data_IF_760022317234
#
_entry.id   IF_760022317234
#
_cell.length_a   1.000
_cell.length_b   1.000
_cell.length_c   1.000
_cell.angle_alpha   90.00
_cell.angle_beta   90.00
_cell.angle_gamma   90.00
#
_symmetry.space_group_name_H-M   'P 1'
#
loop_
_entity.id
_entity.type
_entity.pdbx_description
1 polymer ?
#
# COMPACT_ATOMS: atom_id res chain seq x y z
N UNK A 1 -39.28 -17.75 -29.99
CA UNK A 1 -39.37 -17.42 -29.00
C UNK A 1 -38.14 -17.90 -28.27
N UNK A 2 -37.61 -18.86 -28.77
CA UNK A 2 -36.30 -19.16 -28.68
C UNK A 2 -34.31 -18.32 -28.69
N UNK A 3 -34.74 -17.10 -29.61
CA UNK A 3 -33.89 -16.14 -29.57
C UNK A 3 -33.54 -15.31 -28.62
N UNK A 4 -34.44 -14.98 -28.48
CA UNK A 4 -34.63 -13.73 -26.86
C UNK A 4 -34.43 -14.33 -25.42
N UNK A 5 -33.99 -16.13 -25.30
CA UNK A 5 -33.88 -16.58 -24.37
C UNK A 5 -32.23 -16.69 -24.20
N UNK A 6 -31.47 -16.90 -25.87
CA UNK A 6 -30.05 -16.72 -25.81
C UNK A 6 -29.90 -15.50 -25.37
N UNK A 7 -30.20 -14.22 -26.40
CA UNK A 7 -29.74 -12.85 -26.44
C UNK A 7 -29.54 -12.37 -24.77
N UNK A 8 -30.58 -13.08 -24.04
CA UNK A 8 -30.22 -12.56 -22.55
C UNK A 8 -28.95 -12.83 -21.94
N UNK A 9 -29.03 -14.65 -21.74
CA UNK A 9 -27.69 -15.15 -21.37
C UNK A 9 -26.24 -15.00 -21.88
N UNK A 10 -26.71 -14.54 -23.08
CA UNK A 10 -25.34 -13.51 -23.85
C UNK A 10 -24.68 -12.38 -22.65
N UNK A 11 -25.83 -11.54 -22.75
CA UNK A 11 -25.97 -10.29 -22.24
C UNK A 11 -25.32 -10.75 -21.10
N UNK A 12 -26.01 -11.57 -19.77
CA UNK A 12 -25.70 -12.15 -18.81
C UNK A 12 -24.43 -12.73 -18.56
N UNK A 13 -23.54 -12.91 -19.31
CA UNK A 13 -22.65 -13.48 -19.10
C UNK A 13 -21.67 -12.07 -19.36
N UNK A 14 -21.71 -11.41 -20.32
CA UNK A 14 -21.22 -10.44 -20.27
C UNK A 14 -21.00 -9.50 -19.33
N UNK A 15 -22.33 -9.21 -18.77
CA UNK A 15 -21.90 -8.54 -17.25
C UNK A 15 -21.46 -8.74 -16.46
N UNK A 16 -21.40 -10.10 -16.23
CA UNK A 16 -20.57 -10.87 -15.13
C UNK A 16 -18.59 -10.70 -15.70
N UNK A 17 -18.40 -11.17 -17.35
CA UNK A 17 -17.24 -10.55 -17.74
C UNK A 17 -16.80 -9.52 -17.20
N UNK A 18 -17.85 -8.39 -17.24
CA UNK A 18 -17.65 -6.96 -17.19
C UNK A 18 -17.18 -6.86 -15.64
N UNK A 19 -17.92 -7.40 -14.54
CA UNK A 19 -17.89 -7.15 -13.15
C UNK A 19 -16.03 -7.21 -12.84
N UNK A 20 -15.72 -8.91 -13.59
CA UNK A 20 -14.18 -9.77 -13.11
C UNK A 20 -13.09 -8.37 -13.67
N UNK A 21 -13.40 -7.96 -14.64
CA UNK A 21 -12.76 -6.70 -15.21
C UNK A 21 -11.88 -6.05 -14.50
N UNK A 22 -12.46 -5.73 -13.49
CA UNK A 22 -12.39 -4.11 -12.81
C UNK A 22 -11.90 -4.49 -11.76
N UNK A 23 -11.90 -6.10 -10.94
CA UNK A 23 -11.37 -6.33 -9.95
C UNK A 23 -10.05 -6.36 -10.03
N UNK A 24 -9.32 -6.08 -11.50
CA UNK A 24 -7.51 -6.45 -11.07
C UNK A 24 -7.06 -4.94 -10.37
N UNK A 25 -7.02 -4.85 -8.98
CA UNK A 25 -6.18 -3.83 -8.25
C UNK A 25 -4.77 -3.90 -8.70
N UNK A 26 -3.98 -3.14 -9.46
CA UNK A 26 -2.46 -2.61 -9.75
C UNK A 26 -1.89 -2.49 -8.42
N UNK A 27 -1.26 -4.12 -7.60
CA UNK A 27 -0.13 -3.69 -6.58
C UNK A 27 0.55 -3.44 -7.32
N UNK A 28 1.26 -2.82 -7.53
CA UNK A 28 2.26 -1.87 -7.91
C UNK A 28 3.12 -1.91 -7.04
N UNK A 29 4.52 -3.29 -7.01
CA UNK A 29 5.27 -3.50 -6.37
C UNK A 29 6.05 -2.53 -6.07
N UNK A 30 6.44 -1.21 -6.41
CA UNK A 30 7.31 -0.08 -6.17
C UNK A 30 7.02 1.27 -5.52
N UNK A 31 5.77 1.05 -5.32
CA UNK A 31 4.97 2.27 -4.84
C UNK A 31 4.99 2.50 -3.23
N UNK A 32 5.93 2.21 -2.63
CA UNK A 32 5.97 2.42 -0.77
C UNK A 32 6.85 3.15 -0.38
N UNK A 33 7.87 3.61 -1.26
CA UNK A 33 9.07 4.45 -0.86
C UNK A 33 8.56 5.82 -0.46
N UNK A 34 7.51 6.39 -1.10
CA UNK A 34 6.96 7.72 -1.00
C UNK A 34 6.59 7.43 0.95
N UNK A 35 5.82 6.56 1.09
CA UNK A 35 5.96 6.25 2.53
C UNK A 35 7.07 6.45 3.56
N UNK A 36 8.20 5.33 3.14
CA UNK A 36 9.24 6.14 4.12
C UNK A 36 9.78 7.09 3.65
N UNK A 37 9.49 7.87 2.73
CA UNK A 37 10.12 9.26 3.10
C UNK A 37 8.86 10.63 3.70
N UNK A 38 7.60 9.57 3.63
CA UNK A 38 7.00 10.74 4.56
C UNK A 38 7.20 10.48 6.23
N UNK A 39 7.22 9.11 6.43
CA UNK A 39 7.64 9.11 7.75
C UNK A 39 9.05 9.82 8.57
N UNK A 40 10.24 10.01 7.51
CA UNK A 40 11.42 10.65 7.90
C UNK A 40 10.72 11.93 7.98
N UNK A 41 10.08 12.25 6.85
CA UNK A 41 9.93 14.10 6.95
C UNK A 41 9.02 14.86 8.23
N UNK A 42 8.77 13.64 8.75
CA UNK A 42 7.58 13.88 10.19
C UNK A 42 8.11 13.82 11.12
N UNK A 43 7.82 14.06 12.30
CA UNK A 43 7.98 14.42 13.63
C UNK A 43 8.02 12.77 14.50
N UNK A 44 8.17 11.53 13.34
CA UNK A 44 8.07 10.68 14.08
C UNK A 44 9.30 10.16 14.96
N UNK A 45 9.07 9.32 16.14
CA UNK A 45 10.29 9.64 17.61
C UNK A 45 11.01 8.43 16.64
N UNK A 46 12.04 8.55 16.01
CA UNK A 46 13.10 7.81 15.87
C UNK A 46 14.17 7.70 17.28
N UNK A 47 13.98 6.43 17.70
CA UNK A 47 14.91 6.12 19.23
C UNK A 47 16.44 6.42 18.96
N UNK A 48 16.89 7.80 18.92
CA UNK A 48 18.58 7.84 18.45
C UNK A 48 18.90 7.48 17.00
N UNK A 49 18.45 6.73 16.75
CA UNK A 49 18.57 6.56 14.56
C UNK A 49 18.16 7.92 14.14
N UNK A 50 19.31 8.28 13.33
CA UNK A 50 19.52 8.74 12.02
C UNK A 50 18.33 8.29 11.33
N UNK A 51 17.59 9.41 11.18
CA UNK A 51 15.96 9.21 9.83
C UNK A 51 16.61 8.70 8.64
N UNK A 52 17.48 9.19 7.98
CA UNK A 52 17.94 8.24 7.04
C UNK A 52 18.27 7.15 6.89
N UNK A 53 18.59 6.25 8.13
CA UNK A 53 18.64 5.03 8.29
C UNK A 53 17.49 4.25 8.41
N UNK A 54 16.69 4.87 8.43
CA UNK A 54 15.54 3.97 8.93
C UNK A 54 14.27 3.80 7.71
N UNK A 55 14.10 2.25 7.61
CA UNK A 55 13.01 2.14 6.43
C UNK A 55 11.66 1.45 6.63
N UNK A 56 10.79 1.62 5.95
CA UNK A 56 9.61 1.41 6.36
C UNK A 56 9.43 -0.36 5.44
N UNK A 57 8.93 -1.52 6.16
CA UNK A 57 8.97 -2.97 5.90
C UNK A 57 7.40 -2.82 5.98
N UNK A 58 6.44 -2.74 4.82
CA UNK A 58 4.62 -3.38 4.51
C UNK A 58 4.51 -4.49 5.00
N UNK A 59 3.80 -4.61 6.14
CA UNK A 59 3.27 -5.99 6.92
C UNK A 59 2.21 -6.12 6.11
N UNK A 60 1.44 -5.49 6.11
CA UNK A 60 -0.88 -5.38 5.46
C UNK A 60 -0.97 -4.26 4.81
N UNK A 61 -1.13 -4.70 3.37
CA UNK A 61 -1.73 -3.24 2.89
C UNK A 61 -3.76 -3.72 2.53
N UNK A 62 -4.53 -3.44 3.38
CA UNK A 62 -5.93 -3.85 2.76
C UNK A 62 -7.14 -3.08 3.08
N UNK A 63 -7.93 -3.22 2.30
CA UNK A 63 -9.25 -2.43 3.02
C UNK A 63 -8.76 -0.82 3.56
N UNK A 64 -7.88 0.11 2.14
CA UNK A 64 -7.28 1.31 2.29
C UNK A 64 -6.14 1.26 3.70
N UNK A 65 -5.98 0.27 4.51
CA UNK A 65 -4.97 0.09 5.79
C UNK A 65 -3.66 -0.22 5.29
N UNK A 66 -2.84 0.45 5.39
CA UNK A 66 -0.97 0.33 5.31
C UNK A 66 -0.76 0.30 6.55
N UNK A 67 -0.21 -0.86 7.22
CA UNK A 67 0.16 -1.39 7.82
C UNK A 67 1.76 -2.02 8.36
N UNK A 68 2.61 -0.86 8.86
CA UNK A 68 4.04 -1.16 8.40
C UNK A 68 5.04 -0.90 9.48
N UNK A 69 6.04 -1.70 9.78
CA UNK A 69 6.82 -1.90 10.98
C UNK A 69 8.27 -0.76 10.15
N UNK A 70 8.35 0.84 11.38
CA UNK A 70 10.21 0.99 10.79
C UNK A 70 11.03 0.22 11.53
N UNK A 71 11.96 -0.23 10.45
CA UNK A 71 13.07 -0.69 10.46
C UNK A 71 14.24 -0.30 10.19
N UNK A 72 15.73 -1.13 10.77
CA UNK A 72 17.05 -0.06 10.81
C UNK A 72 17.95 -1.26 10.29
N UNK A 73 19.17 -0.80 9.50
CA UNK A 73 19.84 -1.64 9.51
C UNK A 73 21.18 -1.92 10.93
N UNK A 74 21.19 -2.48 11.84
CA UNK A 74 21.91 -2.21 12.93
C UNK A 74 23.59 -2.00 12.64
N UNK A 75 23.87 -2.57 11.53
CA UNK A 75 25.38 -2.76 10.62
C UNK A 75 25.90 -1.55 10.01
N UNK A 76 24.88 -0.85 9.48
CA UNK A 76 24.73 0.40 9.16
C UNK A 76 24.81 1.35 10.21
N UNK A 77 24.57 0.88 11.53
CA UNK A 77 25.00 2.30 12.70
C UNK A 77 26.42 1.97 13.90
N UNK A 78 27.03 0.63 13.04
CA UNK A 78 27.93 -0.25 13.74
C UNK A 78 27.83 -0.97 15.03
N UNK A 79 26.33 -0.85 15.12
CA UNK A 79 25.62 -1.75 15.88
C UNK A 79 25.72 -3.52 15.94
N UNK A 80 26.55 -4.32 15.68
CA UNK A 80 26.25 -5.39 14.79
C UNK A 80 27.18 -6.33 15.71
N UNK A 81 26.92 -6.79 16.87
CA UNK A 81 26.90 -7.40 18.09
C UNK A 81 26.36 -9.04 18.16
N UNK A 82 25.45 -8.87 16.75
CA UNK A 82 23.91 -10.05 16.72
C UNK A 82 24.05 -10.79 15.46
N UNK A 83 23.28 -11.54 15.43
CA UNK A 83 23.28 -12.42 14.29
C UNK A 83 21.90 -11.79 13.06
N UNK A 84 21.00 -11.14 14.53
CA UNK A 84 20.02 -9.82 13.58
C UNK A 84 20.67 -8.96 12.82
N UNK A 85 20.45 -8.56 11.79
CA UNK A 85 21.13 -7.54 11.07
C UNK A 85 20.12 -6.38 10.88
N UNK A 86 18.49 -7.12 11.11
CA UNK A 86 17.38 -5.84 11.29
C UNK A 86 17.30 -5.60 12.83
N UNK A 87 16.95 -4.28 12.95
CA UNK A 87 15.83 -4.30 14.66
C UNK A 87 14.71 -3.35 13.83
N UNK A 88 13.82 -3.39 14.74
CA UNK A 88 12.41 -2.64 14.81
C UNK A 88 12.65 -1.46 15.48
N UNK A 89 12.23 0.02 15.33
CA UNK A 89 12.04 0.65 15.94
C UNK A 89 10.20 1.49 16.52
N UNK A 90 9.47 0.39 16.02
CA UNK A 90 7.87 0.72 15.94
C UNK A 90 7.03 0.33 14.76
N UNK A 91 5.52 0.46 15.21
CA UNK A 91 4.76 0.31 13.89
C UNK A 91 4.01 1.77 13.54
N UNK A 92 3.51 1.75 12.44
CA UNK A 92 2.87 2.74 11.59
C UNK A 92 2.03 2.25 11.11
N UNK A 93 0.46 2.93 11.53
CA UNK A 93 -0.96 2.41 11.04
C UNK A 93 -1.36 3.87 10.12
N UNK A 94 -0.94 4.21 8.53
CA UNK A 94 -1.94 4.53 7.20
C UNK A 94 -2.92 4.57 7.41
N UNK A 95 -3.93 5.66 6.95
CA UNK A 95 -5.42 5.36 6.15
C UNK A 95 -5.23 5.89 5.00
N UNK A 96 -5.52 4.92 3.91
CA UNK A 96 -5.23 5.61 2.75
C UNK A 96 -6.76 5.72 2.36
N UNK A 97 -6.69 7.50 2.45
CA UNK A 97 -8.17 7.85 1.68
C UNK A 97 -8.44 8.20 0.33
N UNK A 98 -8.86 7.22 -0.12
CA UNK A 98 -9.40 7.20 -1.77
C UNK A 98 -9.88 8.50 -1.65
N UNK A 99 -9.26 9.89 -2.12
CA UNK A 99 -10.15 11.01 -2.53
C UNK A 99 -10.36 10.91 -3.79
N UNK A 100 -11.80 10.19 -4.17
CA UNK A 100 -12.67 10.32 -5.48
C UNK A 100 -12.39 11.49 -6.20
N UNK A 101 -11.55 12.40 -7.13
CA UNK A 101 -11.33 13.41 -7.22
C UNK A 101 -12.70 13.45 -7.89
N UNK A 102 -13.66 14.36 -7.17
CA UNK A 102 -14.65 15.02 -7.48
C UNK A 102 -13.98 16.44 -8.49
N UNK A 103 -14.25 16.33 -9.56
CA UNK A 103 -13.57 17.09 -10.95
C UNK A 103 -14.99 18.30 -10.87
N UNK A 104 -14.99 19.23 -10.46
CA UNK A 104 -15.76 20.05 -10.08
C UNK A 104 -15.25 20.97 -11.76
N UNK A 105 -16.23 20.52 -13.21
CA UNK A 105 -15.63 21.54 -14.42
C UNK A 105 -15.67 22.69 -14.00
N UNK A 106 -14.54 23.58 -14.29
CA UNK A 106 -14.69 24.72 -13.99
C UNK A 106 -15.45 25.71 -15.03
N UNK A 107 -16.29 26.41 -14.58
CA UNK A 107 -17.18 26.81 -15.28
C UNK A 107 -16.96 28.16 -16.45
#
# INVERSE_FOLDING_TARGET
>A
MIFNRFLKQILFLILFVFQAIWANEIVNPECYDYLTELVRSSNFPFNNIPKEKNNLLIDSDENNIIFAQVNYDKKTLGISYDTNRMASNGWIKYYVILISYIMFPET
#
